data_IF_154143647247
#
_entry.id   IF_154143647247
#
_cell.length_a   1.000
_cell.length_b   1.000
_cell.length_c   1.000
_cell.angle_alpha   90.00
_cell.angle_beta   90.00
_cell.angle_gamma   90.00
#
_symmetry.space_group_name_H-M   'P 1'
#
loop_
_entity.id
_entity.type
_entity.pdbx_description
1 polymer ?
#
# COMPACT_ATOMS: atom_id res chain seq x y z
N UNK A 1 -12.71 -11.95 34.23
CA UNK A 1 -13.63 -12.11 33.34
C UNK A 1 -13.17 -11.97 31.86
N UNK A 2 -12.97 -12.66 31.41
CA UNK A 2 -12.41 -13.07 30.12
C UNK A 2 -13.83 -13.71 28.95
N UNK A 3 -14.57 -12.41 28.76
CA UNK A 3 -15.69 -13.11 27.83
C UNK A 3 -16.47 -11.85 27.24
N UNK A 4 -15.91 -10.88 26.68
CA UNK A 4 -16.54 -9.92 25.44
C UNK A 4 -15.25 -9.17 24.54
N UNK A 5 -14.21 -10.24 24.33
CA UNK A 5 -13.29 -10.57 22.81
C UNK A 5 -14.06 -10.87 21.47
N UNK A 6 -15.25 -11.91 22.06
CA UNK A 6 -15.06 -12.86 21.07
C UNK A 6 -16.40 -12.32 19.60
N UNK A 7 -16.86 -10.98 19.98
CA UNK A 7 -18.33 -10.71 19.32
C UNK A 7 -17.37 -9.69 17.74
N UNK A 8 -16.42 -9.71 17.61
CA UNK A 8 -16.09 -9.34 16.21
C UNK A 8 -15.25 -10.49 15.46
N UNK A 9 -15.29 -11.76 15.84
CA UNK A 9 -14.82 -12.89 15.25
C UNK A 9 -15.68 -13.63 14.23
N UNK A 10 -17.13 -13.57 14.02
CA UNK A 10 -18.28 -14.57 13.19
C UNK A 10 -18.96 -13.89 11.73
N UNK A 11 -18.14 -12.61 11.32
CA UNK A 11 -19.10 -11.57 10.18
C UNK A 11 -17.75 -12.13 9.47
N UNK A 12 -18.06 -12.20 7.89
CA UNK A 12 -17.04 -12.59 6.95
C UNK A 12 -16.14 -13.80 6.30
N UNK A 13 -16.60 -14.55 7.01
CA UNK A 13 -16.40 -16.03 6.13
C UNK A 13 -17.32 -16.12 4.96
N UNK A 14 -17.40 -15.23 4.47
CA UNK A 14 -18.84 -15.28 3.03
C UNK A 14 -18.33 -14.43 2.08
N UNK A 15 -17.27 -14.38 1.64
CA UNK A 15 -16.67 -14.01 0.07
C UNK A 15 -14.94 -14.51 0.35
N UNK A 16 -15.36 -15.46 -0.10
CA UNK A 16 -13.69 -15.75 -0.51
C UNK A 16 -13.58 -16.04 -1.80
N UNK A 17 -13.52 -15.18 -2.91
CA UNK A 17 -13.80 -14.64 -4.06
C UNK A 17 -13.13 -13.65 -4.68
N UNK A 18 -11.35 -13.43 -4.49
CA UNK A 18 -10.67 -12.98 -5.19
C UNK A 18 -9.91 -11.43 -4.97
N UNK A 19 -11.16 -11.14 -3.99
CA UNK A 19 -11.88 -9.31 -3.79
C UNK A 19 -10.70 -8.87 -2.07
N UNK A 20 -10.57 -9.52 -2.10
CA UNK A 20 -10.40 -9.65 -0.42
C UNK A 20 -8.26 -9.35 -0.43
N UNK A 21 -8.08 -9.91 -1.37
CA UNK A 21 -6.47 -10.49 -1.03
C UNK A 21 -5.60 -9.33 -1.67
N UNK A 22 -6.29 -8.48 -2.72
CA UNK A 22 -5.64 -6.84 -3.21
C UNK A 22 -5.55 -5.96 -1.86
N UNK A 23 -6.83 -5.55 -1.51
CA UNK A 23 -6.74 -4.80 -0.26
C UNK A 23 -5.69 -5.44 0.99
N UNK A 24 -5.92 -6.04 0.95
CA UNK A 24 -4.67 -7.45 2.05
C UNK A 24 -3.61 -6.74 1.96
N UNK A 25 -3.38 -7.06 0.39
CA UNK A 25 -1.94 -6.88 0.03
C UNK A 25 -1.37 -5.37 -0.09
N UNK A 26 -2.29 -4.35 -0.21
CA UNK A 26 -1.79 -3.02 0.64
C UNK A 26 -1.59 -2.90 1.86
N UNK A 27 -2.76 -2.98 2.71
CA UNK A 27 -2.58 -2.67 3.94
C UNK A 27 -1.04 -3.63 4.63
N UNK A 28 -0.86 -4.97 4.22
CA UNK A 28 -0.05 -5.62 4.74
C UNK A 28 1.70 -4.59 4.10
N UNK A 29 1.18 -4.17 3.13
CA UNK A 29 2.86 -3.70 2.75
C UNK A 29 2.65 -2.11 3.43
N UNK A 30 1.98 -1.45 3.42
CA UNK A 30 1.94 -0.17 4.55
C UNK A 30 1.85 -0.48 5.87
N UNK A 31 1.45 -1.78 6.65
CA UNK A 31 1.78 -2.14 7.53
C UNK A 31 3.51 -2.46 8.05
N UNK A 32 4.19 -2.81 6.83
CA UNK A 32 5.38 -2.96 7.57
C UNK A 32 6.41 -1.77 6.89
N UNK A 33 5.91 -0.73 6.42
CA UNK A 33 6.52 0.36 6.63
C UNK A 33 6.11 0.90 7.47
N UNK A 34 4.98 1.51 8.37
CA UNK A 34 4.62 1.96 9.42
C UNK A 34 5.49 1.60 10.36
N UNK A 35 5.38 -0.21 10.80
CA UNK A 35 6.56 -0.90 11.70
C UNK A 35 7.72 -0.55 11.40
N UNK A 36 8.34 0.00 10.10
CA UNK A 36 9.85 0.44 10.19
C UNK A 36 10.58 -0.83 9.63
N UNK A 37 9.29 -1.86 9.47
CA UNK A 37 10.03 -3.12 8.81
C UNK A 37 10.87 -3.55 7.20
N UNK A 38 10.96 -2.20 6.75
CA UNK A 38 10.95 -1.98 5.18
C UNK A 38 12.53 -1.31 5.40
N UNK A 39 13.07 -0.59 6.43
CA UNK A 39 14.31 -0.27 6.21
C UNK A 39 14.83 -0.71 7.88
N UNK A 40 16.23 -1.08 7.95
CA UNK A 40 16.90 -1.33 9.05
C UNK A 40 16.88 0.22 9.57
N UNK A 41 17.36 -0.33 10.52
CA UNK A 41 17.46 0.66 11.91
C UNK A 41 18.65 1.64 11.69
N UNK A 42 18.47 3.23 11.40
CA UNK A 42 19.46 3.63 11.30
C UNK A 42 20.12 3.82 9.58
N UNK A 43 19.32 3.39 8.94
CA UNK A 43 19.35 3.41 7.45
C UNK A 43 18.69 4.89 7.24
N UNK A 44 19.17 5.94 7.23
CA UNK A 44 19.26 7.31 6.30
C UNK A 44 18.37 7.49 5.59
N UNK A 45 19.65 6.25 4.50
CA UNK A 45 19.27 6.41 2.89
C UNK A 45 18.02 5.82 2.53
N UNK A 46 18.04 4.46 3.26
CA UNK A 46 16.77 4.02 3.08
C UNK A 46 15.61 5.01 3.26
N UNK A 47 15.45 5.26 4.56
CA UNK A 47 14.33 6.00 5.08
C UNK A 47 13.88 6.99 4.52
N UNK A 48 15.18 7.93 3.93
CA UNK A 48 14.74 9.00 3.49
C UNK A 48 14.22 8.99 1.89
N UNK A 49 14.89 7.93 1.12
CA UNK A 49 14.44 7.01 -0.22
C UNK A 49 12.58 6.96 0.13
N UNK A 50 12.57 5.82 0.96
CA UNK A 50 10.90 5.31 0.98
C UNK A 50 10.06 6.60 1.23
N UNK A 51 10.91 7.54 1.81
CA UNK A 51 9.90 8.67 2.20
C UNK A 51 9.46 9.32 1.25
N UNK A 52 10.05 9.81 0.14
CA UNK A 52 10.86 10.56 -0.95
C UNK A 52 9.51 9.70 -1.99
N UNK A 53 9.56 8.12 -1.95
CA UNK A 53 8.33 7.32 -2.56
C UNK A 53 6.96 7.35 -1.87
N UNK A 54 6.80 7.59 -0.74
CA UNK A 54 5.48 8.08 -0.66
C UNK A 54 5.11 9.27 -1.05
N UNK A 55 5.65 10.05 -0.92
CA UNK A 55 5.30 11.64 -1.28
C UNK A 55 5.29 11.61 -2.88
N UNK A 56 5.84 10.90 -3.86
CA UNK A 56 5.41 10.80 -4.87
C UNK A 56 4.43 9.95 -5.29
N UNK A 57 4.07 9.10 -4.34
CA UNK A 57 2.93 8.03 -4.44
C UNK A 57 1.42 9.05 -4.44
N UNK A 58 1.67 9.68 -3.29
CA UNK A 58 0.77 10.57 -2.70
C UNK A 58 0.59 11.60 -4.41
N UNK A 59 1.36 12.22 -4.69
CA UNK A 59 1.20 13.34 -6.02
C UNK A 59 0.66 12.40 -7.51
N UNK A 60 0.95 11.13 -7.35
CA UNK A 60 1.02 10.53 -8.49
C UNK A 60 -1.14 10.13 -8.33
N UNK A 61 -1.60 9.88 -6.98
CA UNK A 61 -2.48 9.63 -6.59
C UNK A 61 -3.47 11.00 -6.70
N UNK A 62 -3.12 11.85 -5.94
CA UNK A 62 -3.73 13.40 -5.98
C UNK A 62 -4.40 13.57 -7.57
N UNK A 63 -3.13 13.57 -8.36
CA UNK A 63 -3.27 14.42 -9.95
C UNK A 63 -4.09 13.38 -10.58
N UNK A 64 -3.89 11.68 -10.63
CA UNK A 64 -4.69 11.39 -11.38
C UNK A 64 -5.93 10.86 -10.31
N UNK A 65 -6.88 11.72 -9.32
CA UNK A 65 -8.14 11.73 -8.79
C UNK A 65 -8.33 9.75 -8.49
N UNK A 66 -7.41 9.90 -7.62
CA UNK A 66 -7.00 8.38 -7.08
C UNK A 66 -7.26 6.93 -7.86
N UNK A 67 -7.44 7.21 -9.13
CA UNK A 67 -8.08 6.42 -10.19
C UNK A 67 -6.34 5.61 -9.99
N UNK A 68 -6.30 4.50 -9.95
CA UNK A 68 -5.63 3.36 -9.43
C UNK A 68 -4.73 2.91 -10.41
N UNK A 69 -5.21 2.68 -11.93
CA UNK A 69 -4.51 2.46 -12.97
C UNK A 69 -3.66 3.50 -13.38
N UNK A 70 -4.11 4.84 -13.49
CA UNK A 70 -3.38 5.91 -13.98
C UNK A 70 -2.27 6.18 -12.58
N UNK A 71 -2.73 5.89 -11.01
CA UNK A 71 -1.66 6.21 -9.91
C UNK A 71 -0.61 5.20 -10.48
N UNK A 72 -0.59 3.72 -10.69
CA UNK A 72 0.00 2.65 -10.90
C UNK A 72 1.01 2.84 -11.87
N UNK A 73 0.71 3.56 -13.00
CA UNK A 73 1.59 3.69 -13.89
C UNK A 73 2.43 5.22 -14.00
N UNK A 74 1.72 5.90 -13.07
CA UNK A 74 2.89 7.30 -12.84
C UNK A 74 3.49 7.11 -11.70
N UNK A 75 3.61 6.04 -10.53
CA UNK A 75 4.53 5.49 -9.73
C UNK A 75 5.46 4.95 -10.30
N UNK A 76 5.21 3.72 -11.64
CA UNK A 76 6.44 3.09 -12.07
C UNK A 76 6.59 4.12 -13.27
N UNK A 77 6.66 5.61 -13.58
CA UNK A 77 6.97 6.54 -14.65
C UNK A 77 8.17 7.31 -13.58
N UNK A 78 7.35 8.33 -12.53
CA UNK A 78 7.52 8.82 -12.10
C UNK A 78 8.42 9.22 -10.46
N UNK A 79 8.16 7.87 -9.68
CA UNK A 79 8.43 7.60 -8.85
C UNK A 79 10.57 7.30 -8.69
N UNK A 80 11.29 7.83 -9.09
CA UNK A 80 12.90 6.70 -8.90
C UNK A 80 13.02 6.82 -7.98
N UNK A 81 13.82 5.63 -7.44
CA UNK A 81 14.18 5.30 -6.06
C UNK A 81 15.39 4.22 -6.45
N UNK A 82 16.60 4.90 -5.62
CA UNK A 82 18.36 5.42 -5.44
C UNK A 82 18.04 3.30 -5.12
N UNK A 83 17.75 3.57 -3.64
CA UNK A 83 17.82 2.36 -2.26
C UNK A 83 17.51 0.84 -3.05
N UNK A 84 17.96 -0.22 -3.12
CA UNK A 84 17.27 -1.94 -3.46
C UNK A 84 16.04 -1.95 -2.98
N UNK A 85 16.19 -1.79 -1.56
CA UNK A 85 15.48 -2.56 -0.92
C UNK A 85 14.15 -1.48 -0.32
N UNK A 86 14.14 0.02 -1.10
CA UNK A 86 12.92 0.34 -1.25
C UNK A 86 12.41 0.23 -2.71
N UNK A 87 13.37 -0.02 -3.65
CA UNK A 87 12.84 -0.52 -5.08
C UNK A 87 11.73 -1.63 -5.01
N UNK A 88 12.45 -1.99 -4.30
CA UNK A 88 11.95 -3.60 -4.02
C UNK A 88 10.29 -3.42 -3.42
N UNK A 89 10.88 -2.97 -2.39
CA UNK A 89 9.14 -2.33 -1.83
C UNK A 89 8.27 -1.43 -3.06
N UNK A 90 8.78 -1.27 -3.23
CA UNK A 90 7.34 -0.41 -4.51
C UNK A 90 7.09 -1.07 -5.95
N UNK A 91 8.40 -2.13 -6.30
CA UNK A 91 7.65 -3.17 -6.75
C UNK A 91 6.81 -4.16 -6.46
N UNK A 92 6.62 -4.48 -5.14
CA UNK A 92 5.72 -5.12 -4.33
C UNK A 92 4.31 -4.82 -4.35
N UNK A 93 4.43 -2.95 -4.09
CA UNK A 93 3.35 -2.14 -4.12
C UNK A 93 2.71 -1.93 -5.59
N UNK A 94 3.07 -1.88 -6.25
CA UNK A 94 2.90 -1.69 -7.46
C UNK A 94 2.04 -3.19 -7.77
N UNK A 95 2.57 -4.40 -7.72
CA UNK A 95 2.22 -5.44 -7.79
C UNK A 95 0.61 -5.74 -7.31
N UNK A 96 0.58 -5.67 -6.19
CA UNK A 96 -0.66 -5.02 -5.22
C UNK A 96 -1.42 -4.93 -6.03
N UNK A 97 -1.18 -3.24 -6.23
CA UNK A 97 -2.03 -2.49 -7.21
C UNK A 97 -2.62 -3.48 -8.47
N UNK A 98 -1.65 -4.07 -9.53
CA UNK A 98 -1.76 -4.11 -10.58
C UNK A 98 -3.33 -5.26 -10.27
N UNK A 99 -2.98 -6.39 -8.99
CA UNK A 99 -3.85 -7.33 -8.43
C UNK A 99 -5.20 -6.75 -8.52
N UNK A 100 -5.49 -5.78 -8.01
CA UNK A 100 -6.36 -5.16 -7.75
C UNK A 100 -7.51 -4.38 -8.69
N UNK A 101 -6.54 -4.00 -9.64
CA UNK A 101 -7.33 -3.34 -10.99
C UNK A 101 -8.53 -4.65 -12.14
N UNK A 102 -8.34 -5.89 -11.50
CA UNK A 102 -9.30 -6.97 -11.41
C UNK A 102 -10.52 -7.70 -10.89
N UNK A 103 -10.40 -6.78 -9.47
CA UNK A 103 -11.99 -7.02 -8.81
C UNK A 103 -12.55 -5.26 -8.75
N UNK A 104 -13.93 -5.53 -8.25
CA UNK A 104 -14.64 -4.33 -8.37
C UNK A 104 -14.25 -3.23 -7.09
N UNK A 105 -12.91 -3.29 -6.40
CA UNK A 105 -12.74 -2.71 -5.54
C UNK A 105 -11.92 -1.25 -5.23
N UNK A 106 -12.28 -0.60 -6.77
CA UNK A 106 -11.59 0.68 -7.25
C UNK A 106 -11.49 2.03 -6.03
N UNK A 107 -13.19 1.99 -5.46
CA UNK A 107 -12.99 3.21 -4.44
C UNK A 107 -12.11 2.52 -3.06
N UNK A 108 -12.06 1.50 -2.97
CA UNK A 108 -11.12 0.49 -1.99
C UNK A 108 -9.65 1.13 -1.85
N UNK A 109 -9.11 0.72 -2.85
CA UNK A 109 -7.39 1.07 -3.38
C UNK A 109 -7.21 2.65 -3.31
N UNK A 110 -7.75 3.73 -4.02
CA UNK A 110 -7.63 4.67 -4.10
C UNK A 110 -7.52 5.05 -2.43
N UNK A 111 -8.39 4.95 -1.75
CA UNK A 111 -8.34 5.18 -0.38
C UNK A 111 -7.32 5.15 0.90
N UNK A 112 -6.43 3.63 0.22
CA UNK A 112 -5.20 3.51 0.99
C UNK A 112 -4.11 3.97 0.28
N UNK A 113 -4.12 4.06 -0.77
CA UNK A 113 -3.11 5.10 -1.56
C UNK A 113 -2.87 6.69 -0.67
N UNK A 114 -3.90 6.97 -0.41
CA UNK A 114 -3.98 8.34 0.33
C UNK A 114 -3.21 7.99 1.35
N UNK A 115 -3.52 7.35 2.12
CA UNK A 115 -3.30 7.18 3.40
C UNK A 115 -1.76 6.70 3.66
N UNK A 116 -1.01 5.69 2.42
CA UNK A 116 0.29 5.50 2.77
C UNK A 116 1.03 6.83 2.33
N UNK A 117 0.44 7.75 1.83
CA UNK A 117 1.01 8.88 1.25
C UNK A 117 1.31 9.95 3.07
N UNK A 118 0.40 9.89 3.72
CA UNK A 118 -0.12 10.47 4.99
C UNK A 118 0.82 9.68 6.85
N UNK A 119 1.34 8.37 6.23
CA UNK A 119 1.87 7.38 6.77
C UNK A 119 3.22 7.71 7.07
N UNK A 120 3.96 7.68 6.66
CA UNK A 120 5.61 7.64 6.23
C UNK A 120 6.10 9.31 5.87
#
# INVERSE_FOLDING_TARGET
>A
MKIIAFLFAIILLAQVNANSQTVQCQMDLMGSANRGEVCAQGDTDCIADLKSLGKCTNTCAVNNNQDQQKTTSCVQQNCPVQNPTVQKFKNEFIGCLKNSSSSSTLALSGFLIGLFAMLI
#
